data_IF_546440103857
#
_entry.id   IF_546440103857
#
_cell.length_a   1.000
_cell.length_b   1.000
_cell.length_c   1.000
_cell.angle_alpha   90.00
_cell.angle_beta   90.00
_cell.angle_gamma   90.00
#
_symmetry.space_group_name_H-M   'P 1'
#
loop_
_entity.id
_entity.type
_entity.pdbx_description
1 polymer ?
#
# COMPACT_ATOMS: atom_id res chain seq x y z
N UNK A 1 1.65 0.99 -6.20
CA UNK A 1 2.74 2.19 -5.61
C UNK A 1 3.09 1.55 -4.24
N UNK A 2 4.32 2.19 -3.69
CA UNK A 2 4.42 2.10 -2.23
C UNK A 2 5.00 2.66 -1.75
N UNK A 3 3.77 3.11 -0.33
CA UNK A 3 3.88 4.04 0.54
C UNK A 3 4.60 4.05 1.97
N UNK A 4 5.31 3.98 2.10
CA UNK A 4 6.22 4.04 3.13
C UNK A 4 7.16 5.20 3.60
N UNK A 5 7.81 5.34 4.85
CA UNK A 5 8.81 6.23 5.62
C UNK A 5 9.55 5.71 5.55
N UNK A 6 10.28 4.73 5.66
CA UNK A 6 11.23 3.52 5.86
C UNK A 6 11.22 2.99 4.32
N UNK A 7 12.99 4.06 3.94
CA UNK A 7 13.58 3.47 2.42
C UNK A 7 13.98 2.09 2.22
N UNK A 8 13.88 1.46 3.74
CA UNK A 8 14.04 -0.07 3.37
C UNK A 8 13.23 -0.93 2.95
N UNK A 9 11.94 -0.66 3.86
CA UNK A 9 11.33 -1.26 3.72
C UNK A 9 10.55 -1.50 2.25
N UNK A 10 10.22 0.18 1.83
CA UNK A 10 10.16 0.66 0.43
C UNK A 10 11.14 -0.55 -0.76
N UNK A 11 12.24 -0.58 -0.15
CA UNK A 11 13.51 -1.57 -1.23
C UNK A 11 12.95 -3.01 -1.19
N UNK A 12 12.58 -3.60 0.28
CA UNK A 12 12.28 -4.57 0.56
C UNK A 12 11.03 -5.38 -0.34
N UNK A 13 10.12 -3.99 -0.01
CA UNK A 13 8.65 -4.65 -0.87
C UNK A 13 8.60 -4.73 -2.46
N UNK A 14 9.86 -3.58 -3.02
CA UNK A 14 9.99 -3.25 -4.34
C UNK A 14 10.67 -4.87 -5.27
N UNK A 15 11.86 -5.16 -4.32
CA UNK A 15 12.30 -6.26 -4.57
C UNK A 15 11.10 -7.48 -4.58
N UNK A 16 10.67 -7.92 -3.61
CA UNK A 16 9.61 -8.93 -3.92
C UNK A 16 8.69 -9.03 -4.82
N UNK A 17 8.09 -7.75 -5.59
CA UNK A 17 6.99 -7.35 -6.11
C UNK A 17 7.49 -7.65 -7.74
N UNK A 18 8.87 -7.04 -7.77
CA UNK A 18 9.53 -7.01 -9.15
C UNK A 18 10.02 -8.44 -9.54
N UNK A 19 10.38 -9.37 -8.86
CA UNK A 19 10.64 -10.68 -8.08
C UNK A 19 9.62 -11.66 -8.56
N UNK A 20 8.54 -11.62 -8.50
CA UNK A 20 7.01 -11.95 -8.92
C UNK A 20 6.83 -11.62 -10.29
N UNK A 21 6.89 -10.47 -10.64
CA UNK A 21 6.50 -9.61 -11.80
C UNK A 21 7.11 -8.58 -12.09
N UNK A 22 8.68 -8.96 -12.76
CA UNK A 22 9.14 -8.40 -13.82
C UNK A 22 8.62 -6.78 -14.56
N UNK A 23 7.49 -6.97 -15.34
CA UNK A 23 7.07 -6.59 -16.31
C UNK A 23 6.35 -5.08 -15.35
N UNK A 24 6.44 -5.28 -14.22
CA UNK A 24 5.48 -4.28 -13.14
C UNK A 24 6.50 -3.30 -13.17
N UNK A 25 5.67 -1.89 -12.69
CA UNK A 25 6.09 -0.40 -12.64
C UNK A 25 6.00 -0.28 -11.42
N UNK A 26 7.20 -0.04 -10.62
CA UNK A 26 6.80 0.53 -9.24
C UNK A 26 7.07 1.71 -9.01
N UNK A 27 6.16 2.47 -8.24
CA UNK A 27 6.04 3.94 -7.62
C UNK A 27 6.42 4.01 -6.07
N UNK A 28 7.39 4.99 -5.79
CA UNK A 28 7.66 4.76 -4.42
C UNK A 28 6.97 6.30 -4.09
N UNK A 29 6.51 6.28 -2.58
CA UNK A 29 6.16 7.17 -2.21
C UNK A 29 6.66 7.83 -0.33
N UNK A 30 7.06 8.56 0.19
CA UNK A 30 7.94 8.19 1.58
C UNK A 30 6.68 8.93 2.60
N UNK A 31 5.78 9.48 2.26
CA UNK A 31 4.70 9.59 3.16
C UNK A 31 3.33 10.25 2.47
N UNK A 32 2.14 10.12 3.02
CA UNK A 32 0.64 10.15 2.04
C UNK A 32 1.03 11.42 1.58
N UNK A 33 1.23 12.50 1.78
CA UNK A 33 1.28 13.89 1.05
C UNK A 33 1.76 13.59 -0.69
N UNK A 34 2.92 12.83 -0.44
CA UNK A 34 3.84 12.48 -1.80
C UNK A 34 2.79 11.21 -2.69
N UNK A 35 2.27 10.47 -2.30
CA UNK A 35 1.61 9.95 -2.81
C UNK A 35 0.40 10.20 -3.17
N UNK A 36 -0.31 11.32 -2.42
CA UNK A 36 -1.38 11.76 -3.72
C UNK A 36 -1.32 12.44 -4.29
N UNK A 37 0.11 13.42 -4.03
CA UNK A 37 0.69 13.77 -4.97
C UNK A 37 1.00 13.33 -6.62
N UNK A 38 1.37 12.15 -6.31
CA UNK A 38 1.61 11.22 -7.14
C UNK A 38 0.65 9.94 -8.02
N UNK A 39 -0.20 9.72 -7.58
CA UNK A 39 -1.30 9.21 -7.32
C UNK A 39 -2.42 9.64 -9.09
N UNK A 40 -2.55 10.41 -9.45
CA UNK A 40 -3.07 11.05 -10.50
C UNK A 40 -2.27 10.55 -11.99
N UNK A 41 -1.14 10.87 -11.84
CA UNK A 41 -0.58 10.72 -12.90
C UNK A 41 0.35 9.15 -12.95
N UNK A 42 0.54 8.54 -11.85
CA UNK A 42 1.01 7.34 -11.53
C UNK A 42 -0.17 6.00 -11.78
N UNK A 43 -1.17 6.47 -11.47
CA UNK A 43 -2.57 5.55 -11.51
C UNK A 43 -2.42 4.13 -10.75
N UNK A 44 -1.88 4.19 -10.00
CA UNK A 44 -1.54 2.50 -9.40
C UNK A 44 -2.82 1.70 -9.45
N UNK A 45 -2.37 0.61 -9.97
CA UNK A 45 -3.63 -1.04 -9.60
C UNK A 45 -3.74 -1.60 -8.41
N UNK A 46 -2.49 -1.03 -7.64
CA UNK A 46 -2.14 -1.73 -6.01
C UNK A 46 -1.41 -0.72 -5.68
N UNK A 47 -1.85 -0.39 -4.48
CA UNK A 47 -1.42 0.46 -3.09
C UNK A 47 -1.02 -0.35 -1.71
N UNK A 48 0.51 0.18 -1.83
CA UNK A 48 0.73 -0.84 -0.13
C UNK A 48 1.30 0.59 0.56
N UNK A 49 0.24 0.46 1.65
CA UNK A 49 0.73 2.10 2.53
C UNK A 49 0.91 1.56 3.73
N UNK A 50 1.54 1.99 4.73
CA UNK A 50 2.13 1.97 5.89
C UNK A 50 1.05 2.58 6.80
N UNK A 51 0.26 2.04 7.23
CA UNK A 51 -0.34 2.76 8.71
C UNK A 51 0.59 4.05 9.48
N UNK A 52 1.52 3.65 10.00
CA UNK A 52 2.79 4.36 10.64
C UNK A 52 3.33 5.19 10.08
N UNK A 53 2.93 6.46 9.48
CA UNK A 53 3.70 7.31 9.17
C UNK A 53 3.35 8.82 9.59
N UNK A 54 4.87 9.57 9.80
CA UNK A 54 4.48 11.24 9.94
C UNK A 54 3.45 11.95 9.28
N UNK A 55 2.87 12.58 9.73
CA UNK A 55 1.83 13.32 9.04
C UNK A 55 0.88 12.88 9.02
N UNK A 56 -0.13 12.99 7.99
CA UNK A 56 -1.47 12.74 7.46
C UNK A 56 -1.61 11.23 8.07
N UNK A 57 -0.56 10.24 8.08
CA UNK A 57 -0.82 9.07 8.45
C UNK A 57 -1.27 7.47 7.29
N UNK A 58 -1.04 6.65 7.83
CA UNK A 58 -1.61 5.81 6.18
C UNK A 58 -3.31 5.31 6.21
N UNK A 59 -3.82 5.69 7.17
CA UNK A 59 -5.54 5.33 7.09
C UNK A 59 -6.38 6.41 6.41
N UNK A 60 -5.72 7.51 6.72
CA UNK A 60 -6.19 9.03 6.16
C UNK A 60 -5.90 9.21 5.15
N UNK A 61 -4.75 8.68 4.37
CA UNK A 61 -4.69 8.51 3.13
C UNK A 61 -5.19 7.84 2.13
N UNK A 62 -5.06 6.50 2.80
CA UNK A 62 -5.80 5.72 1.84
C UNK A 62 -7.12 5.91 1.88
N UNK A 63 -8.02 6.50 2.62
CA UNK A 63 -8.94 7.43 2.22
C UNK A 63 -9.71 8.12 1.56
N UNK A 64 -8.59 8.70 1.10
CA UNK A 64 -8.41 9.63 0.22
C UNK A 64 -7.94 9.59 -1.23
N UNK A 65 -6.73 8.23 -1.16
CA UNK A 65 -6.57 7.29 -2.61
C UNK A 65 -7.71 6.47 -2.98
N UNK A 66 -8.65 5.82 -1.93
CA UNK A 66 -10.17 5.45 -2.31
C UNK A 66 -10.60 6.44 -3.43
N UNK A 67 -10.67 7.27 -3.29
CA UNK A 67 -11.64 8.61 -3.76
C UNK A 67 -11.34 8.91 -5.41
N UNK A 68 -9.60 8.71 -5.07
CA UNK A 68 -9.45 9.31 -6.50
C UNK A 68 -8.94 7.89 -7.14
N UNK A 69 -8.67 6.67 -6.65
CA UNK A 69 -8.59 5.98 -7.53
C UNK A 69 -9.55 4.50 -6.87
N UNK A 70 -10.45 4.57 -7.02
CA UNK A 70 -11.94 4.01 -7.28
C UNK A 70 -11.67 2.18 -6.92
N UNK A 71 -10.57 2.35 -8.25
CA UNK A 71 -10.74 1.10 -9.01
C UNK A 71 -9.40 0.04 -8.26
N UNK A 72 -8.81 1.02 -7.69
CA UNK A 72 -7.10 0.52 -7.17
C UNK A 72 -7.81 -0.39 -6.03
N UNK A 73 -6.76 -1.79 -6.07
CA UNK A 73 -6.79 -2.19 -4.95
C UNK A 73 -5.78 -1.82 -3.61
N UNK A 74 -6.22 -1.49 -2.96
CA UNK A 74 -5.40 -0.41 -1.15
C UNK A 74 -5.13 -1.58 -0.52
N UNK A 75 -3.83 -1.67 0.17
CA UNK A 75 -3.54 -2.75 1.42
C UNK A 75 -3.18 -1.43 2.16
N UNK A 76 -3.21 -1.83 3.42
CA UNK A 76 -2.31 -1.46 4.71
C UNK A 76 -1.68 -2.25 5.20
N UNK A 77 -0.47 -1.54 5.61
CA UNK A 77 0.45 -2.57 6.29
C UNK A 77 0.57 -1.93 7.57
N UNK A 78 0.69 -3.31 8.72
CA UNK A 78 0.65 -2.42 10.14
C UNK A 78 1.34 -3.66 11.19
N UNK A 79 2.08 -3.31 11.73
CA UNK A 79 2.75 -4.31 12.96
C UNK A 79 1.77 -5.20 13.81
N UNK A 80 0.43 -4.22 13.87
CA UNK A 80 -0.30 -4.75 14.85
C UNK A 80 -1.74 -4.57 14.54
N UNK A 81 -2.87 -5.10 14.44
CA UNK A 81 -3.65 -5.03 13.57
C UNK A 81 -4.67 -4.73 14.73
N UNK A 82 -4.93 -3.71 14.80
CA UNK A 82 -5.67 -3.17 15.89
C UNK A 82 -7.78 -3.11 15.30
N UNK A 83 -8.53 -3.64 16.66
CA UNK A 83 -10.19 -3.61 15.69
C UNK A 83 -10.65 -2.40 15.33
N UNK A 84 -10.54 -1.15 16.15
CA UNK A 84 -10.70 0.19 14.95
C UNK A 84 -9.88 0.26 13.52
N UNK A 85 -8.46 -0.27 13.45
CA UNK A 85 -7.95 0.20 12.44
C UNK A 85 -8.89 -0.87 11.71
N UNK A 86 -8.77 -2.45 11.98
CA UNK A 86 -9.38 -3.04 11.06
C UNK A 86 -11.55 -2.69 10.72
N UNK A 87 -11.75 -2.41 11.30
CA UNK A 87 -13.02 -2.01 11.00
C UNK A 87 -13.60 -0.41 10.64
N UNK A 88 -12.46 0.48 10.66
CA UNK A 88 -12.10 1.24 9.70
C UNK A 88 -12.11 1.19 8.41
N UNK A 89 -10.64 0.26 7.84
CA UNK A 89 -10.56 -0.37 6.63
C UNK A 89 -11.39 -0.57 5.85
N UNK A 90 -12.22 -1.49 6.70
CA UNK A 90 -13.41 -1.75 5.71
C UNK A 90 -14.39 -1.22 5.33
N UNK A 91 -14.83 -0.28 6.46
CA UNK A 91 -15.45 1.09 5.94
C UNK A 91 -15.22 2.03 4.54
N UNK A 92 -14.08 2.13 4.68
CA UNK A 92 -13.32 2.80 3.17
C UNK A 92 -13.01 1.72 2.21
N UNK A 93 -13.09 0.23 2.34
CA UNK A 93 -13.01 -0.76 1.72
C UNK A 93 -11.46 -0.90 0.90
N UNK A 94 -10.80 -0.75 1.92
CA UNK A 94 -9.22 -1.32 1.74
C UNK A 94 -8.98 -2.51 2.53
N UNK A 95 -7.55 -3.44 2.33
CA UNK A 95 -7.08 -4.86 3.03
C UNK A 95 -6.61 -4.12 3.44
N UNK A 96 -5.87 -5.00 4.34
CA UNK A 96 -4.52 -5.00 5.15
C UNK A 96 -3.72 -6.11 5.32
N UNK A 97 -2.18 -5.83 5.60
CA UNK A 97 -1.54 -6.78 5.91
C UNK A 97 -0.73 -6.38 7.02
N UNK A 98 -0.09 -7.94 7.75
CA UNK A 98 0.80 -7.34 8.78
C UNK A 98 1.79 -7.89 8.53
N UNK A 99 3.01 -6.81 9.17
CA UNK A 99 4.51 -7.05 9.20
C UNK A 99 4.88 -7.89 10.18
N UNK A 100 6.22 -8.77 9.43
CA UNK A 100 6.46 -8.24 8.63
C UNK A 100 6.46 -8.59 7.17
N UNK A 101 7.28 -7.53 5.54
CA UNK A 101 6.88 -8.08 4.59
C UNK A 101 7.64 -9.39 4.39
N UNK A 102 7.33 -10.11 3.83
CA UNK A 102 7.77 -11.28 3.26
C UNK A 102 7.40 -11.62 1.93
N UNK A 103 7.77 -12.68 1.45
CA UNK A 103 7.73 -12.56 0.06
C UNK A 103 6.55 -13.61 -0.16
N UNK A 104 5.95 -14.63 0.88
CA UNK A 104 4.76 -14.86 0.59
C UNK A 104 3.80 -14.08 1.19
N UNK A 105 3.83 -13.45 1.66
CA UNK A 105 2.62 -12.20 2.21
C UNK A 105 2.39 -11.69 0.61
N UNK A 106 3.30 -10.77 0.34
CA UNK A 106 3.32 -10.17 -1.23
C UNK A 106 2.95 -10.69 -2.41
N UNK A 107 3.32 -12.02 -2.10
CA UNK A 107 2.62 -13.12 -3.54
C UNK A 107 1.24 -13.18 -3.01
N UNK A 108 0.64 -13.12 -2.24
CA UNK A 108 -0.65 -13.41 -1.90
C UNK A 108 -1.47 -12.07 -1.88
N UNK A 109 -1.37 -11.05 -1.50
CA UNK A 109 -1.25 -9.75 -2.07
C UNK A 109 -1.65 -9.37 -3.56
N UNK A 110 -0.61 -9.88 -4.30
CA UNK A 110 -0.14 -9.50 -5.48
C UNK A 110 -1.62 -10.74 -6.68
N UNK A 111 -1.47 -12.00 -6.07
CA UNK A 111 -1.89 -12.58 -6.68
C UNK A 111 -3.56 -12.62 -7.38
N UNK A 112 -4.34 -11.74 -7.09
CA UNK A 112 -5.89 -11.34 -7.40
C UNK A 112 -5.42 -10.63 -8.89
N UNK A 113 -4.10 -9.86 -8.82
CA UNK A 113 -4.12 -9.10 -9.64
C UNK A 113 -3.10 -8.91 -10.49
N UNK A 114 -2.94 -10.14 -10.55
CA UNK A 114 -1.90 -10.69 -11.86
C UNK A 114 -2.83 -12.09 -12.83
N UNK A 115 -3.96 -12.00 -12.26
CA UNK A 115 -4.61 -12.41 -13.22
C UNK A 115 -4.85 -12.06 -14.54
#
# INVERSE_FOLDING_TARGET
MIVDDSRVSRLVARQYILGLHADWTVVEAANGEEALAKAPEARPQLVLMDVNMPGMGGLACAEQLRKLLPDAHISLLTANVQDATRARAGEIGVGFMEKPITEERIARLVAPLAG
#
